data_IF_229512443347
#
_entry.id   IF_229512443347
#
_cell.length_a   1.000
_cell.length_b   1.000
_cell.length_c   1.000
_cell.angle_alpha   90.00
_cell.angle_beta   90.00
_cell.angle_gamma   90.00
#
_symmetry.space_group_name_H-M   'P 1'
#
loop_
_entity.id
_entity.type
_entity.pdbx_description
1 polymer ?
#
# COMPACT_ATOMS: atom_id res chain seq x y z
N UNK A 1 -10.63 4.12 6.19
CA UNK A 1 -9.87 5.07 5.83
C UNK A 1 -8.99 4.40 4.96
N UNK A 2 -8.43 5.14 3.54
CA UNK A 2 -7.70 4.24 3.23
C UNK A 2 -6.80 5.01 3.04
N UNK A 3 -6.31 6.11 3.39
CA UNK A 3 -5.40 6.89 3.37
C UNK A 3 -4.33 6.40 4.44
N UNK A 4 -4.85 6.07 5.83
CA UNK A 4 -4.01 6.03 6.64
C UNK A 4 -3.40 4.70 6.04
N UNK A 5 -3.08 3.82 4.99
CA UNK A 5 -2.64 3.20 4.22
C UNK A 5 -1.13 3.90 3.19
N UNK A 6 -1.79 4.84 2.76
CA UNK A 6 -0.96 5.71 1.87
C UNK A 6 -0.31 6.85 2.19
N UNK A 7 -0.29 7.08 3.35
CA UNK A 7 0.30 8.34 3.74
C UNK A 7 1.20 7.81 4.40
N UNK A 8 0.80 6.93 5.74
CA UNK A 8 2.10 5.88 6.67
C UNK A 8 3.14 5.10 6.10
N UNK A 9 3.02 4.65 4.71
CA UNK A 9 3.52 3.91 3.31
C UNK A 9 5.12 4.66 3.74
N UNK A 10 6.17 3.90 4.26
CA UNK A 10 7.64 4.24 3.75
C UNK A 10 7.49 3.42 2.04
N UNK A 11 6.95 3.65 1.93
CA UNK A 11 7.48 3.12 -0.11
C UNK A 11 8.22 3.60 -0.64
N UNK A 12 9.29 3.21 -1.39
CA UNK A 12 9.84 3.35 -2.12
C UNK A 12 9.23 3.88 -3.69
N UNK A 13 10.04 4.76 -4.58
CA UNK A 13 9.42 4.77 -5.90
C UNK A 13 8.50 3.51 -6.48
N UNK A 14 9.15 2.82 -6.78
CA UNK A 14 8.00 1.40 -6.88
C UNK A 14 9.06 0.38 -5.92
N UNK A 15 8.22 -1.06 -6.09
CA UNK A 15 8.65 -2.05 -5.51
C UNK A 15 7.15 -2.45 -4.38
N UNK A 16 7.73 -3.71 -3.69
CA UNK A 16 6.56 -4.37 -2.56
C UNK A 16 6.96 -3.12 -1.09
N UNK A 17 5.97 -3.62 -0.55
CA UNK A 17 5.98 -3.04 0.70
C UNK A 17 5.15 -3.82 2.06
N UNK A 18 5.66 -4.89 2.64
CA UNK A 18 5.41 -5.56 3.23
C UNK A 18 3.55 -4.82 4.31
N UNK A 19 4.00 -3.74 4.96
CA UNK A 19 3.23 -3.06 5.61
C UNK A 19 2.12 -2.07 4.64
N UNK A 20 2.40 -1.82 3.30
CA UNK A 20 0.89 -1.58 2.22
C UNK A 20 0.38 -2.61 2.41
N UNK A 21 0.77 -3.46 1.57
CA UNK A 21 0.53 -5.06 1.39
C UNK A 21 -0.67 -5.43 2.18
N UNK A 22 -0.08 -5.66 3.68
CA UNK A 22 -0.89 -6.12 4.92
C UNK A 22 -2.01 -4.92 5.15
N UNK A 23 -1.80 -3.83 4.86
CA UNK A 23 -2.71 -2.84 4.88
C UNK A 23 -3.89 -2.73 3.78
N UNK A 24 -3.46 -2.86 3.17
CA UNK A 24 -4.71 -3.14 1.52
C UNK A 24 -5.16 -4.61 1.87
N UNK A 25 -4.93 -5.65 2.00
CA UNK A 25 -5.11 -6.88 2.38
C UNK A 25 -6.39 -6.65 3.75
N UNK A 26 -5.99 -5.55 4.66
CA UNK A 26 -7.26 -5.71 5.55
C UNK A 26 -8.29 -4.81 5.43
N UNK A 27 -8.09 -3.81 4.21
CA UNK A 27 -8.91 -2.94 3.72
C UNK A 27 -10.03 -3.56 2.72
N UNK A 28 -9.63 -5.27 2.38
CA UNK A 28 -10.67 -6.08 1.29
C UNK A 28 -9.87 -6.19 0.16
N UNK A 29 -8.46 -5.58 -0.03
CA UNK A 29 -7.68 -5.63 -1.41
C UNK A 29 -6.76 -6.82 -1.82
N UNK A 30 -6.56 -7.56 -2.79
CA UNK A 30 -6.12 -8.26 -3.18
C UNK A 30 -4.26 -8.67 -2.40
N UNK A 31 -3.73 -6.69 -3.37
CA UNK A 31 -2.46 -6.59 -3.08
C UNK A 31 -2.08 -5.00 -2.83
N UNK A 32 -1.44 -4.99 -1.78
CA UNK A 32 -0.83 -3.35 -2.18
C UNK A 32 0.64 -3.32 -2.66
N UNK A 33 0.79 -2.57 -3.60
CA UNK A 33 2.22 -2.36 -3.92
C UNK A 33 2.71 -0.75 -4.04
N UNK A 34 3.67 -0.32 -4.07
CA UNK A 34 4.25 0.73 -3.94
C UNK A 34 4.74 1.37 -5.29
N UNK A 35 3.53 2.67 -5.22
CA UNK A 35 4.20 3.31 -6.96
C UNK A 35 3.79 5.01 -6.57
N UNK A 36 5.20 5.29 -6.62
CA UNK A 36 5.35 6.55 -6.98
C UNK A 36 5.75 6.96 -5.39
N UNK A 37 6.27 6.41 -4.78
CA UNK A 37 6.16 6.33 -2.86
C UNK A 37 5.22 6.91 -2.43
N UNK A 38 4.32 5.96 -2.42
CA UNK A 38 2.59 5.86 -2.51
C UNK A 38 2.33 4.06 -2.46
N UNK A 39 1.58 3.86 -0.82
CA UNK A 39 1.07 2.79 -1.21
C UNK A 39 -0.50 2.45 -2.26
N UNK A 40 -0.24 1.70 -3.31
CA UNK A 40 -1.16 1.23 -4.18
C UNK A 40 -2.30 0.27 -3.68
N UNK A 41 -3.39 0.70 -3.37
CA UNK A 41 -4.00 -1.39 -3.14
C UNK A 41 -4.53 -1.45 -4.59
N UNK A 42 -4.56 -2.51 -5.45
CA UNK A 42 -4.68 -3.05 -6.02
C UNK A 42 -5.99 -4.27 -5.81
N UNK A 43 -7.27 -3.93 -6.14
CA UNK A 43 -8.60 -5.41 -6.22
C UNK A 43 -7.69 -6.57 -6.97
#
# INVERSE_FOLDING_TARGET
>A
DRDSCVDKSQCGKYGYYGQCDECCKKAGERVGTCVYYKCKCNP
#
